data_IF_881344946573
#
_entry.id   IF_881344946573
#
_cell.length_a   1.000
_cell.length_b   1.000
_cell.length_c   1.000
_cell.angle_alpha   90.00
_cell.angle_beta   90.00
_cell.angle_gamma   90.00
#
_symmetry.space_group_name_H-M   'P 1'
#
loop_
_entity.id
_entity.type
_entity.pdbx_description
1 polymer ?
#
# COMPACT_ATOMS: atom_id res chain seq x y z
N UNK A 1 11.40 2.32 -0.37
CA UNK A 1 10.48 1.81 -1.08
C UNK A 1 10.04 0.70 -0.14
N UNK A 2 9.46 0.17 0.75
CA UNK A 2 9.16 -0.55 1.20
C UNK A 2 7.88 -0.95 0.66
N UNK A 3 6.90 -0.56 0.38
CA UNK A 3 5.30 -0.49 -0.02
C UNK A 3 5.33 -0.36 -1.26
N UNK A 4 5.72 -0.09 -1.81
CA UNK A 4 5.92 -0.44 -3.57
C UNK A 4 6.53 -1.88 -3.87
N UNK A 5 8.03 -2.18 -2.84
CA UNK A 5 8.29 -3.66 -3.47
C UNK A 5 7.16 -4.70 -2.78
N UNK A 6 6.63 -4.43 -1.90
CA UNK A 6 5.80 -5.39 -1.34
C UNK A 6 4.98 -5.41 -2.16
N UNK A 7 3.76 -4.65 -3.16
CA UNK A 7 2.70 -4.61 -3.72
C UNK A 7 3.10 -4.74 -5.09
N UNK A 8 4.44 -4.38 -5.44
CA UNK A 8 4.84 -5.45 -6.96
C UNK A 8 4.96 -6.49 -7.04
N UNK A 9 6.02 -7.34 -5.78
CA UNK A 9 6.24 -8.50 -5.42
C UNK A 9 4.70 -9.52 -5.36
N UNK A 10 3.12 -8.83 -5.32
CA UNK A 10 1.73 -9.30 -5.30
C UNK A 10 1.25 -9.14 -6.30
N UNK A 11 2.11 -8.30 -7.52
CA UNK A 11 0.89 -7.81 -8.69
C UNK A 11 0.13 -7.12 -8.07
N UNK A 12 -0.34 -6.21 -7.21
CA UNK A 12 -1.29 -4.77 -6.46
C UNK A 12 -0.72 -3.68 -7.85
N UNK A 13 -1.85 -3.35 -8.02
CA UNK A 13 -1.88 -2.00 -8.49
C UNK A 13 -2.14 -0.86 -7.48
N UNK A 14 -2.12 0.53 -7.71
CA UNK A 14 -2.39 1.89 -7.32
C UNK A 14 -1.43 2.18 -7.05
N UNK A 15 -0.97 3.27 -6.03
CA UNK A 15 -0.27 3.88 -5.64
C UNK A 15 0.40 4.44 -3.79
N UNK A 16 1.13 4.56 -3.58
CA UNK A 16 1.74 5.25 -2.39
C UNK A 16 2.21 6.71 -2.25
N UNK A 17 1.66 7.23 -1.35
CA UNK A 17 2.18 9.01 -1.00
C UNK A 17 2.95 8.82 0.74
N UNK A 18 4.04 9.99 0.85
CA UNK A 18 4.24 10.07 2.22
C UNK A 18 3.59 11.72 2.30
N UNK A 19 2.72 11.75 3.49
CA UNK A 19 2.05 12.90 3.96
C UNK A 19 2.92 13.73 4.65
N UNK A 20 2.56 15.23 4.64
CA UNK A 20 3.36 15.89 5.06
C UNK A 20 3.54 15.85 6.87
N UNK A 21 2.46 15.21 7.19
CA UNK A 21 2.04 14.99 9.31
C UNK A 21 3.13 13.98 9.48
N UNK A 22 3.42 12.89 8.04
CA UNK A 22 4.43 11.90 8.55
C UNK A 22 3.79 10.06 8.83
N UNK A 23 2.74 10.56 8.25
CA UNK A 23 2.06 9.46 7.51
C UNK A 23 2.12 8.83 6.39
N UNK A 24 1.83 7.64 6.34
CA UNK A 24 1.73 7.12 4.91
C UNK A 24 0.23 6.66 4.02
N UNK A 25 0.10 7.24 3.18
CA UNK A 25 -1.05 6.78 2.30
C UNK A 25 -1.05 5.73 1.06
N UNK A 26 -1.64 5.00 0.88
CA UNK A 26 -1.62 3.42 0.06
C UNK A 26 -3.44 3.25 -0.54
N UNK A 27 -2.96 3.19 -1.64
CA UNK A 27 -4.34 2.88 -2.52
C UNK A 27 -3.68 1.48 -3.31
N UNK A 28 -4.18 0.13 -2.47
CA UNK A 28 -4.17 -1.14 -3.55
C UNK A 28 -5.05 -1.48 -3.67
N UNK A 29 -4.94 -1.76 -5.00
CA UNK A 29 -6.12 -3.06 -6.03
C UNK A 29 -5.47 -3.90 -6.40
N UNK A 30 -6.52 -5.32 -6.74
CA UNK A 30 -6.31 -6.77 -6.70
C UNK A 30 -6.62 -7.58 -5.51
N UNK A 31 -6.37 -8.55 -5.76
CA UNK A 31 -6.70 -9.85 -4.91
C UNK A 31 -6.90 -9.44 -3.28
N UNK A 32 -8.21 -9.99 -2.45
CA UNK A 32 -8.30 -9.41 -1.51
C UNK A 32 -7.29 -10.18 -0.54
N UNK A 33 -6.94 -11.20 -0.56
CA UNK A 33 -5.69 -12.21 0.25
C UNK A 33 -4.60 -11.69 0.12
N UNK A 34 -3.83 -10.54 -1.15
CA UNK A 34 -2.75 -10.52 -1.60
C UNK A 34 -2.57 -9.02 -0.72
N UNK A 35 -4.10 -8.15 -0.97
CA UNK A 35 -3.97 -6.66 -0.06
C UNK A 35 -4.18 -7.23 1.43
N UNK A 36 -4.54 -7.95 1.94
CA UNK A 36 -4.61 -8.16 3.03
C UNK A 36 -3.31 -8.71 3.97
N UNK A 37 -2.76 -9.67 2.95
CA UNK A 37 -0.85 -9.29 3.23
C UNK A 37 -0.14 -8.40 3.37
N UNK A 38 -0.25 -7.56 2.27
CA UNK A 38 0.23 -6.56 2.01
C UNK A 38 0.03 -5.28 3.60
N UNK A 39 -1.12 -5.48 3.97
CA UNK A 39 -1.22 -4.40 5.00
C UNK A 39 -0.87 -5.06 6.22
N UNK A 40 -0.53 -6.71 6.42
CA UNK A 40 -0.10 -7.23 7.28
C UNK A 40 1.56 -6.79 7.57
N UNK A 41 2.28 -6.65 6.45
CA UNK A 41 3.63 -6.00 5.85
C UNK A 41 3.89 -5.24 6.52
N UNK A 42 2.62 -3.69 6.51
CA UNK A 42 2.55 -2.90 6.28
C UNK A 42 2.70 -2.61 8.04
N UNK A 43 1.90 -3.68 8.85
CA UNK A 43 2.28 -3.40 10.86
C UNK A 43 3.30 -3.66 11.01
N UNK A 44 4.12 -4.40 10.22
CA UNK A 44 5.40 -4.57 10.55
C UNK A 44 6.69 -3.67 10.43
N UNK A 45 6.54 -3.30 9.50
CA UNK A 45 6.83 -2.16 8.06
C UNK A 45 8.33 -2.22 8.35
N UNK A 46 9.31 -1.66 7.79
CA UNK A 46 10.94 -1.76 7.61
C UNK A 46 11.67 -1.80 8.57
N UNK A 47 12.41 -2.07 9.15
CA UNK A 47 13.45 -2.38 10.34
C UNK A 47 13.50 -0.98 10.97
N UNK A 48 13.55 0.43 10.09
CA UNK A 48 13.88 1.38 11.09
C UNK A 48 12.04 2.23 11.07
N UNK A 49 10.88 1.60 10.49
CA UNK A 49 9.98 2.33 10.63
C UNK A 49 9.26 1.93 12.35
N UNK A 50 8.30 2.70 13.16
CA UNK A 50 7.36 2.19 14.07
C UNK A 50 5.98 2.66 13.34
N UNK A 51 5.03 1.44 12.90
CA UNK A 51 4.00 1.47 12.77
C UNK A 51 2.88 1.82 14.02
N UNK A 52 2.60 2.54 14.24
CA UNK A 52 1.63 3.10 15.06
C UNK A 52 -0.08 2.53 15.29
N UNK A 53 -0.49 2.82 14.44
CA UNK A 53 -1.97 2.56 13.90
C UNK A 53 -2.16 2.42 12.25
N UNK A 54 -2.74 1.61 11.63
CA UNK A 54 -3.36 1.43 10.47
C UNK A 54 -5.07 1.71 9.96
N UNK A 55 -5.32 2.25 9.16
CA UNK A 55 -6.85 2.70 9.47
C UNK A 55 -6.99 1.76 7.77
N UNK A 56 -7.64 0.92 7.46
CA UNK A 56 -8.29 0.41 6.27
C UNK A 56 -9.28 0.77 6.06
N UNK A 57 -9.53 1.24 4.42
CA UNK A 57 -11.03 1.51 3.90
C UNK A 57 -11.33 0.55 3.08
N UNK A 58 -12.37 -0.16 2.60
CA UNK A 58 -12.52 -0.66 1.50
C UNK A 58 -13.19 0.25 0.45
N UNK A 59 -12.83 0.03 -1.13
CA UNK A 59 -13.47 1.17 -1.75
C UNK A 59 -13.53 -0.25 -3.14
N UNK A 60 -14.65 0.38 -4.00
CA UNK A 60 -14.98 0.16 -5.18
C UNK A 60 -13.79 -0.41 -5.99
N UNK A 61 -13.58 -1.33 -6.91
CA UNK A 61 -12.42 -1.63 -7.91
C UNK A 61 -12.99 -0.26 -9.07
N UNK A 62 -11.80 0.51 -9.16
CA UNK A 62 -11.48 1.28 -10.67
C UNK A 62 -10.71 0.57 -11.39
N UNK A 63 -11.76 0.51 -12.74
CA UNK A 63 -11.28 -0.25 -13.90
C UNK A 63 -10.19 0.73 -14.72
N UNK A 64 -10.03 1.29 -14.37
CA UNK A 64 -9.01 2.39 -15.16
C UNK A 64 -7.73 2.32 -14.07
N UNK A 65 -7.73 2.01 -13.73
CA UNK A 65 -6.52 2.08 -12.53
C UNK A 65 -5.26 0.94 -12.99
N UNK A 66 -3.95 1.57 -13.85
CA UNK A 66 -3.28 1.02 -14.35
C UNK A 66 -2.33 -0.36 -13.51
N UNK A 67 -2.24 -1.18 -13.84
CA UNK A 67 -1.92 -2.91 -13.49
C UNK A 67 -0.42 -2.57 -12.80
N UNK A 68 0.40 -0.67 -12.77
CA UNK A 68 1.79 -1.16 -12.19
C UNK A 68 1.47 -0.08 -10.84
N UNK A 69 2.02 -0.50 -10.11
CA UNK A 69 2.12 0.04 -8.16
C UNK A 69 2.96 1.49 -8.70
N UNK A 70 2.84 2.82 -8.59
CA UNK A 70 3.75 3.97 -8.18
C UNK A 70 3.80 4.81 -7.03
N UNK A 71 4.66 5.36 -7.06
CA UNK A 71 5.07 6.44 -5.76
C UNK A 71 4.98 7.68 -6.22
N UNK A 72 3.67 8.27 -5.36
CA UNK A 72 3.32 9.58 -5.71
C UNK A 72 4.41 10.69 -5.01
N UNK A 73 5.53 11.01 -5.43
CA UNK A 73 5.96 12.56 -4.33
C UNK A 73 5.35 13.49 -4.10
#
# INVERSE_FOLDING_TARGET
MFVQREASARSLSGWTRNLPDGTVEIEAQGNPGLVDELVRQCRIGPARSSVTSIKVREMAIDDDDDTSFRILT
#
